data_IF_720893928352
#
_entry.id   IF_720893928352
#
_cell.length_a   1.000
_cell.length_b   1.000
_cell.length_c   1.000
_cell.angle_alpha   90.00
_cell.angle_beta   90.00
_cell.angle_gamma   90.00
#
_symmetry.space_group_name_H-M   'P 1'
#
loop_
_entity.id
_entity.type
_entity.pdbx_description
1 polymer ?
#
# COMPACT_ATOMS: atom_id res chain seq x y z
N UNK A 1 -8.90 -8.75 63.55
CA UNK A 1 -7.57 -8.90 62.77
C UNK A 1 -7.95 -8.55 61.39
N UNK A 2 -6.71 -7.93 61.04
CA UNK A 2 -6.36 -6.81 60.06
C UNK A 2 -6.06 -7.48 58.58
N UNK A 3 -7.14 -7.72 57.57
CA UNK A 3 -6.45 -8.41 56.66
C UNK A 3 -5.68 -7.86 56.08
N UNK A 4 -4.38 -7.89 55.63
CA UNK A 4 -3.43 -7.74 54.58
C UNK A 4 -3.70 -8.35 52.99
N UNK A 5 -4.42 -6.84 52.31
CA UNK A 5 -4.64 -7.34 50.94
C UNK A 5 -2.87 -7.03 49.94
N UNK A 6 -2.65 -8.51 49.66
CA UNK A 6 -1.57 -9.03 48.99
C UNK A 6 -1.91 -8.37 47.63
N UNK A 7 -1.20 -7.16 47.00
CA UNK A 7 -0.89 -7.08 45.33
C UNK A 7 0.01 -7.76 44.64
N UNK A 8 -0.96 -8.96 44.02
CA UNK A 8 -0.03 -9.66 43.03
C UNK A 8 0.26 -8.82 42.03
N UNK A 9 1.23 -8.27 41.65
CA UNK A 9 1.55 -7.96 40.33
C UNK A 9 1.89 -8.89 39.37
N UNK A 10 0.64 -8.81 38.95
CA UNK A 10 0.02 -9.84 37.58
C UNK A 10 1.59 -8.96 36.51
N UNK A 11 2.30 -9.68 36.18
CA UNK A 11 3.74 -8.68 35.27
C UNK A 11 3.06 -9.42 33.90
N UNK A 12 2.52 -8.85 33.66
CA UNK A 12 2.43 -9.27 31.85
C UNK A 12 3.49 -9.01 30.82
N UNK A 13 3.68 -10.20 30.85
CA UNK A 13 4.61 -11.29 29.43
C UNK A 13 4.25 -10.24 28.22
N UNK A 14 4.41 -9.37 27.81
CA UNK A 14 4.29 -9.08 26.32
C UNK A 14 5.18 -9.80 25.42
N UNK A 15 4.00 -10.71 25.27
CA UNK A 15 4.73 -11.52 23.69
C UNK A 15 5.26 -10.57 22.93
N UNK A 16 6.24 -9.59 22.28
CA UNK A 16 6.57 -9.26 21.87
C UNK A 16 6.94 -10.38 20.50
N UNK A 17 5.60 -10.45 19.43
CA UNK A 17 5.74 -11.07 18.12
C UNK A 17 6.86 -10.53 17.56
N UNK A 18 7.74 -11.67 17.60
CA UNK A 18 9.19 -11.45 17.10
C UNK A 18 8.76 -11.30 15.34
N UNK A 19 8.29 -10.06 14.63
CA UNK A 19 8.42 -10.75 13.35
C UNK A 19 10.01 -10.97 12.94
N UNK A 20 9.77 -12.26 12.18
CA UNK A 20 10.47 -13.01 11.47
C UNK A 20 11.70 -11.74 10.82
N UNK A 21 13.13 -11.71 11.01
CA UNK A 21 13.72 -11.21 9.91
C UNK A 21 13.73 -11.38 8.47
N UNK A 22 14.10 -10.60 7.60
CA UNK A 22 13.57 -10.67 5.99
C UNK A 22 15.10 -11.57 5.82
N UNK A 23 14.83 -12.33 4.64
CA UNK A 23 15.76 -12.75 4.55
C UNK A 23 16.85 -11.71 3.48
N UNK A 24 18.10 -12.17 3.44
CA UNK A 24 19.32 -11.54 2.87
C UNK A 24 18.24 -11.46 0.97
N UNK A 25 18.27 -12.22 0.63
CA UNK A 25 17.22 -12.04 -0.84
C UNK A 25 15.81 -10.98 -0.79
N UNK A 26 15.11 -10.65 0.51
CA UNK A 26 14.31 -10.09 0.26
C UNK A 26 14.78 -8.24 1.01
N UNK A 27 15.87 -8.63 1.65
CA UNK A 27 16.70 -7.29 1.33
C UNK A 27 17.13 -6.73 0.31
N UNK A 28 17.81 -7.27 -0.77
CA UNK A 28 18.00 -7.11 -1.57
C UNK A 28 17.44 -6.53 -2.88
N UNK A 29 16.37 -7.59 -2.97
CA UNK A 29 14.88 -7.03 -3.76
C UNK A 29 14.20 -5.72 -3.52
N UNK A 30 14.07 -5.33 -2.18
CA UNK A 30 13.90 -4.11 -1.37
C UNK A 30 14.57 -3.00 -1.96
N UNK A 31 15.93 -3.48 -1.49
CA UNK A 31 17.31 -2.26 -2.24
C UNK A 31 17.20 -1.72 -3.55
N UNK A 32 17.08 -2.84 -4.63
CA UNK A 32 16.84 -2.98 -5.97
C UNK A 32 15.24 -2.04 -6.38
N UNK A 33 14.40 -3.12 -5.66
CA UNK A 33 13.40 -2.10 -5.78
C UNK A 33 13.02 -0.34 -5.72
N UNK A 34 14.02 0.10 -4.21
CA UNK A 34 13.24 1.08 -3.85
C UNK A 34 14.16 2.39 -4.61
N UNK A 35 15.41 1.51 -5.25
CA UNK A 35 16.39 2.23 -6.31
C UNK A 35 15.45 1.93 -7.61
N UNK A 36 14.86 1.18 -8.09
CA UNK A 36 14.13 1.34 -9.14
C UNK A 36 12.82 2.47 -9.13
N UNK A 37 12.21 2.51 -8.51
CA UNK A 37 11.70 3.59 -8.32
C UNK A 37 11.55 4.98 -8.22
N UNK A 38 13.00 5.12 -7.42
CA UNK A 38 13.24 6.48 -6.56
C UNK A 38 12.75 7.80 -7.68
N UNK A 39 13.04 7.60 -8.58
CA UNK A 39 12.82 8.89 -10.11
C UNK A 39 11.24 8.88 -10.05
N UNK A 40 10.57 7.63 -10.50
CA UNK A 40 9.05 8.28 -10.84
C UNK A 40 8.55 8.16 -9.69
N UNK A 41 9.17 8.28 -8.06
CA UNK A 41 8.72 8.19 -6.99
C UNK A 41 8.70 10.64 -6.69
N UNK A 42 9.89 10.79 -7.43
CA UNK A 42 10.25 11.81 -6.75
C UNK A 42 9.46 12.36 -7.56
N UNK A 43 9.24 12.39 -8.83
CA UNK A 43 8.12 13.41 -9.81
C UNK A 43 6.69 12.74 -9.42
N UNK A 44 6.28 12.15 -9.13
CA UNK A 44 5.07 12.04 -8.28
C UNK A 44 5.37 13.10 -7.12
N UNK A 45 6.27 13.17 -6.51
CA UNK A 45 6.58 13.74 -5.01
C UNK A 45 5.97 15.39 -5.58
N UNK A 46 6.93 15.97 -6.75
CA UNK A 46 7.19 16.96 -6.95
C UNK A 46 5.81 17.51 -7.99
N UNK A 47 5.34 16.82 -8.61
CA UNK A 47 4.04 17.38 -9.55
C UNK A 47 3.26 17.34 -8.47
N UNK A 48 2.70 16.71 -7.24
CA UNK A 48 1.80 17.15 -6.83
C UNK A 48 1.79 17.86 -5.35
N UNK A 49 3.37 18.14 -5.15
CA UNK A 49 3.94 18.43 -3.84
C UNK A 49 3.70 17.87 -2.23
N UNK A 50 4.24 16.71 -2.91
CA UNK A 50 3.52 15.62 -1.69
C UNK A 50 4.94 15.17 -1.08
N UNK A 51 5.29 14.40 -0.20
CA UNK A 51 5.90 13.61 0.41
C UNK A 51 5.61 12.06 0.60
N UNK A 52 4.70 11.52 -0.52
CA UNK A 52 4.38 9.94 -0.94
C UNK A 52 6.06 8.47 -0.07
N UNK A 53 5.34 7.80 0.48
CA UNK A 53 6.09 6.65 0.64
C UNK A 53 5.81 5.74 0.00
N UNK A 54 6.58 4.69 -0.48
CA UNK A 54 6.00 3.68 -1.22
C UNK A 54 6.06 2.52 0.07
N UNK A 55 5.15 1.46 -0.06
CA UNK A 55 5.85 0.33 0.91
C UNK A 55 5.39 -0.91 -0.21
N UNK A 56 6.05 -1.75 0.65
CA UNK A 56 5.71 -2.79 -0.07
C UNK A 56 5.79 -4.78 0.99
N UNK A 57 5.60 -5.05 0.85
CA UNK A 57 5.52 -6.51 1.84
C UNK A 57 6.39 -7.63 1.22
N UNK A 58 7.70 -7.20 1.45
CA UNK A 58 8.58 -7.81 0.79
C UNK A 58 9.03 -9.50 1.68
N UNK A 59 8.60 -9.83 2.84
CA UNK A 59 7.92 -11.05 3.50
C UNK A 59 7.51 -12.24 2.40
N UNK A 60 6.94 -11.62 1.69
CA UNK A 60 5.74 -12.82 0.28
C UNK A 60 7.00 -12.56 -1.28
N UNK A 61 8.37 -11.34 -0.93
CA UNK A 61 8.76 -11.92 -2.08
C UNK A 61 9.30 -13.44 -2.20
N UNK A 62 9.41 -13.91 -3.16
CA UNK A 62 9.75 -15.33 -3.28
C UNK A 62 10.96 -14.86 -5.00
N UNK A 63 12.05 -14.95 -5.16
CA UNK A 63 12.87 -15.36 -6.53
C UNK A 63 11.95 -16.47 -7.62
N UNK A 64 11.89 -17.47 -7.31
CA UNK A 64 11.57 -18.44 -7.78
C UNK A 64 9.58 -17.52 -8.64
N UNK A 65 8.86 -16.54 -7.98
CA UNK A 65 7.90 -16.56 -8.51
C UNK A 65 7.99 -14.98 -9.11
N UNK A 66 9.12 -14.01 -8.72
CA UNK A 66 9.28 -12.55 -9.18
C UNK A 66 10.73 -12.17 -9.42
N UNK A 67 11.81 -12.76 -9.84
CA UNK A 67 12.80 -12.43 -10.42
C UNK A 67 12.25 -12.41 -12.04
N UNK A 68 12.98 -11.49 -12.61
CA UNK A 68 12.60 -11.05 -13.84
C UNK A 68 10.99 -10.80 -14.46
N UNK A 69 10.11 -10.62 -13.30
CA UNK A 69 9.10 -10.50 -13.63
C UNK A 69 8.71 -8.87 -13.83
N UNK A 70 9.31 -7.89 -13.57
CA UNK A 70 9.66 -6.17 -13.72
C UNK A 70 8.28 -5.57 -12.90
N UNK A 71 8.23 -6.42 -11.71
CA UNK A 71 7.15 -6.08 -10.79
C UNK A 71 7.34 -4.37 -10.04
N UNK A 72 9.09 -4.19 -10.05
CA UNK A 72 8.62 -2.57 -10.22
C UNK A 72 8.56 -1.61 -11.30
N UNK A 73 8.29 -2.04 -12.50
CA UNK A 73 7.72 -1.31 -13.28
C UNK A 73 6.60 -1.02 -13.31
N UNK A 74 5.88 -1.96 -13.09
CA UNK A 74 4.33 -1.84 -13.11
C UNK A 74 3.99 -0.81 -11.94
N UNK A 75 5.20 -0.41 -10.61
CA UNK A 75 4.63 0.50 -9.30
C UNK A 75 5.16 1.40 -9.82
N UNK A 76 6.03 1.67 -10.56
CA UNK A 76 5.60 2.84 -11.13
C UNK A 76 4.87 3.37 -12.46
N UNK A 77 4.30 2.81 -12.99
CA UNK A 77 3.45 3.05 -13.37
C UNK A 77 2.07 4.05 -12.78
N UNK A 78 1.93 3.33 -11.38
CA UNK A 78 1.35 3.78 -10.42
C UNK A 78 1.66 5.33 -9.90
N UNK A 79 3.06 5.43 -10.00
CA UNK A 79 3.49 6.68 -9.45
C UNK A 79 3.50 7.47 -10.87
N UNK A 80 4.01 7.16 -11.71
CA UNK A 80 3.49 7.67 -12.54
C UNK A 80 2.02 8.93 -13.11
N UNK A 81 0.82 7.77 -12.75
CA UNK A 81 -0.49 7.71 -13.01
C UNK A 81 -0.71 8.98 -11.66
N UNK A 82 -0.03 9.35 -10.38
CA UNK A 82 0.41 9.92 -9.34
C UNK A 82 0.27 11.59 -10.37
N UNK A 83 1.77 11.44 -10.71
CA UNK A 83 2.13 12.81 -11.29
C UNK A 83 1.50 13.04 -12.40
N UNK A 84 1.05 12.40 -13.38
CA UNK A 84 0.08 12.40 -14.37
C UNK A 84 -1.33 13.26 -14.17
N UNK A 85 -2.11 12.99 -12.96
CA UNK A 85 -3.17 13.51 -12.59
C UNK A 85 -2.60 14.60 -12.17
N UNK A 86 -1.72 14.89 -11.15
CA UNK A 86 -0.98 15.98 -10.56
C UNK A 86 -0.68 17.28 -11.39
N UNK A 87 -0.29 17.19 -12.45
CA UNK A 87 0.11 17.58 -13.52
C UNK A 87 -0.79 18.80 -13.83
N UNK A 88 -1.98 18.36 -14.24
CA UNK A 88 -2.81 19.51 -13.96
C UNK A 88 -3.45 20.14 -12.62
N UNK A 89 -2.90 21.36 -12.94
CA UNK A 89 -3.12 22.38 -11.52
C UNK A 89 -4.50 22.00 -10.46
N UNK A 90 -5.54 22.05 -11.60
CA UNK A 90 -6.99 21.75 -10.38
C UNK A 90 -6.84 20.44 -9.89
N UNK A 91 -6.28 19.23 -10.23
CA UNK A 91 -6.37 18.46 -9.31
C UNK A 91 -5.08 18.70 -8.59
N UNK A 92 -4.25 18.82 -8.22
CA UNK A 92 -2.84 19.04 -7.28
C UNK A 92 -3.61 18.94 -5.93
N UNK A 93 -4.24 20.02 -5.63
CA UNK A 93 -4.17 20.33 -4.08
C UNK A 93 -5.40 18.68 -3.88
N UNK A 94 -6.62 18.84 -4.50
CA UNK A 94 -7.33 17.55 -4.18
C UNK A 94 -6.75 16.03 -3.81
N UNK A 95 -5.98 15.97 -5.03
CA UNK A 95 -5.14 14.66 -5.22
C UNK A 95 -3.78 14.73 -3.50
N UNK A 96 -3.52 15.58 -2.96
CA UNK A 96 -2.50 15.78 -2.11
C UNK A 96 -2.88 15.19 -0.58
N UNK A 97 -4.51 15.58 -1.04
CA UNK A 97 -5.35 15.41 0.97
C UNK A 97 -5.60 13.64 0.06
N UNK A 98 -6.08 13.52 -0.97
CA UNK A 98 -6.71 12.25 -1.50
C UNK A 98 -5.40 10.97 -0.96
N UNK A 99 -4.63 11.47 -1.38
CA UNK A 99 -3.37 9.98 -1.96
C UNK A 99 -2.56 10.80 -0.82
N UNK A 100 -2.39 10.08 0.51
CA UNK A 100 -0.85 10.33 1.46
C UNK A 100 0.45 8.82 1.37
N UNK A 101 0.09 8.00 0.77
CA UNK A 101 0.96 7.16 0.63
C UNK A 101 0.67 5.95 -0.42
N UNK A 102 1.07 5.43 -0.86
CA UNK A 102 1.39 4.05 -1.83
C UNK A 102 1.82 2.95 -1.71
N UNK A 103 1.45 1.99 -1.67
CA UNK A 103 1.89 0.72 -1.51
C UNK A 103 1.39 -0.65 -2.60
N UNK A 104 2.51 -0.96 -3.17
CA UNK A 104 2.91 -1.89 -3.81
C UNK A 104 3.05 -3.12 -3.39
N UNK A 105 2.19 -4.17 -3.72
CA UNK A 105 2.12 -5.63 -2.82
C UNK A 105 2.16 -6.27 -3.62
N UNK A 106 3.02 -7.50 -2.97
CA UNK A 106 2.93 -8.90 -3.55
C UNK A 106 1.74 -9.72 -3.44
N UNK A 107 0.79 -9.90 -2.57
CA UNK A 107 -0.29 -10.07 -2.20
C UNK A 107 -1.03 -8.92 -1.40
N UNK A 108 -2.47 -9.03 -1.85
CA UNK A 108 -2.99 -8.14 -0.90
C UNK A 108 -3.91 -9.11 0.47
N UNK A 109 -3.68 -9.14 1.52
CA UNK A 109 -4.55 -9.91 2.58
C UNK A 109 -4.44 -9.12 3.44
N UNK A 110 -5.87 -9.32 4.28
CA UNK A 110 -6.39 -7.95 5.15
C UNK A 110 -5.41 -7.37 6.21
N UNK A 111 -4.72 -8.40 7.00
CA UNK A 111 -3.94 -7.88 7.40
C UNK A 111 -2.24 -7.29 7.43
N UNK A 112 -2.16 -7.03 5.77
CA UNK A 112 -0.97 -6.19 5.05
C UNK A 112 -1.80 -4.91 5.22
N UNK A 113 -3.32 -4.90 4.24
CA UNK A 113 -4.06 -4.12 4.31
C UNK A 113 -4.19 -2.91 5.66
N UNK A 114 -4.32 -3.41 6.45
CA UNK A 114 -4.11 -3.21 7.97
C UNK A 114 -3.06 -2.85 8.36
N UNK A 115 -1.60 -2.97 8.44
CA UNK A 115 -0.41 -3.14 8.71
C UNK A 115 0.17 -1.54 7.90
N UNK A 116 -0.60 -1.53 6.81
CA UNK A 116 -0.69 -0.02 6.22
C UNK A 116 -1.54 0.86 6.12
N UNK A 117 -2.42 0.33 7.80
CA UNK A 117 -3.71 2.04 7.52
C UNK A 117 -4.88 1.32 6.47
N UNK A 118 -4.42 0.99 5.60
CA UNK A 118 -5.93 1.21 4.59
C UNK A 118 -7.35 0.28 5.15
N UNK A 119 -7.04 -0.93 5.87
CA UNK A 119 -8.13 -1.34 6.95
C UNK A 119 -8.40 -1.37 8.05
N UNK A 120 -9.18 -2.03 9.05
CA UNK A 120 -9.42 -2.01 10.34
C UNK A 120 -9.40 -3.77 10.29
N UNK A 121 -8.62 -4.45 10.90
CA UNK A 121 -9.07 -5.60 10.40
C UNK A 121 -9.56 -6.49 11.35
N UNK A 122 -10.33 -5.64 12.16
CA UNK A 122 -11.48 -5.95 13.59
C UNK A 122 -12.59 -5.64 13.28
N UNK A 123 -13.36 -4.94 12.25
CA UNK A 123 -14.06 -4.72 11.26
C UNK A 123 -14.86 -5.69 10.40
N UNK A 124 -16.12 -5.85 10.96
CA UNK A 124 -16.68 -7.20 10.29
C UNK A 124 -16.65 -7.27 8.82
N UNK A 125 -17.07 -6.37 8.11
CA UNK A 125 -17.26 -5.78 6.77
C UNK A 125 -15.84 -6.07 6.22
N UNK A 126 -14.60 -6.02 6.50
CA UNK A 126 -13.07 -6.15 5.90
C UNK A 126 -12.84 -7.95 5.93
N UNK A 127 -13.50 -8.72 6.39
CA UNK A 127 -13.74 -9.95 6.03
C UNK A 127 -14.13 -10.12 4.87
N UNK A 128 -14.72 -9.51 4.09
CA UNK A 128 -15.58 -9.42 3.02
C UNK A 128 -15.49 -9.08 1.47
N UNK A 129 -14.44 -7.98 1.63
CA UNK A 129 -14.10 -7.26 0.92
C UNK A 129 -12.85 -7.85 -0.16
N UNK A 130 -13.25 -9.03 -0.24
CA UNK A 130 -12.52 -9.35 -1.87
C UNK A 130 -13.86 -9.79 -2.86
N UNK A 131 -14.49 -8.75 -4.06
CA UNK A 131 -14.92 -9.14 -4.47
C UNK A 131 -16.56 -9.24 -4.55
N UNK A 132 -17.06 -8.28 -4.21
CA UNK A 132 -18.40 -7.98 -4.26
C UNK A 132 -18.97 -6.72 -5.60
N UNK A 133 -19.33 -7.32 -6.85
CA UNK A 133 -20.18 -6.51 -7.76
C UNK A 133 -19.27 -6.75 -9.09
N UNK A 134 -19.32 -7.22 -10.11
CA UNK A 134 -19.46 -7.19 -11.16
C UNK A 134 -18.55 -6.63 -12.15
N UNK A 135 -17.43 -6.34 -11.64
CA UNK A 135 -16.30 -5.71 -12.21
C UNK A 135 -14.87 -6.68 -12.00
N UNK A 136 -14.10 -6.92 -13.24
CA UNK A 136 -13.23 -7.65 -12.87
C UNK A 136 -12.60 -6.95 -12.02
N UNK A 137 -11.59 -7.40 -10.75
CA UNK A 137 -10.87 -6.93 -9.67
C UNK A 137 -9.92 -6.00 -10.29
N UNK A 138 -9.81 -4.97 -9.29
CA UNK A 138 -9.06 -3.58 -10.16
C UNK A 138 -7.78 -4.11 -8.91
N UNK A 139 -6.42 -4.03 -9.44
CA UNK A 139 -5.42 -4.78 -9.34
C UNK A 139 -5.07 -3.23 -8.32
N UNK A 140 -5.38 -1.96 -8.92
CA UNK A 140 -5.57 -0.78 -7.90
C UNK A 140 -6.41 -0.44 -7.40
N UNK A 141 -6.21 0.24 -6.22
CA UNK A 141 -7.52 0.88 -5.34
C UNK A 141 -7.13 2.13 -4.42
N UNK A 142 -7.92 2.62 -4.03
CA UNK A 142 -8.03 4.01 -2.93
C UNK A 142 -8.64 3.81 -1.45
N UNK A 143 -7.69 3.69 -0.38
CA UNK A 143 -7.93 3.44 0.57
C UNK A 143 -7.56 4.17 1.62
N UNK A 144 -8.76 5.31 2.22
CA UNK A 144 -7.83 6.04 3.52
C UNK A 144 -6.46 6.65 3.23
N UNK A 145 -6.30 6.88 2.02
CA UNK A 145 -5.09 8.14 1.86
C UNK A 145 -4.49 7.17 1.41
N UNK A 146 -3.87 6.12 1.23
CA UNK A 146 -3.31 4.85 0.73
C UNK A 146 -3.65 4.26 -0.61
N UNK A 147 -3.47 4.82 -2.10
CA UNK A 147 -3.40 3.95 -3.39
C UNK A 147 -2.66 2.93 -2.93
N UNK A 148 -3.10 1.55 -3.27
CA UNK A 148 -2.76 0.56 -3.38
C UNK A 148 -2.87 -0.30 -4.28
N UNK A 149 -1.70 -1.13 -4.75
CA UNK A 149 -2.01 -1.79 -6.18
C UNK A 149 -0.99 -3.31 -5.61
N UNK A 150 -1.96 -4.67 -6.10
CA UNK A 150 -1.88 -5.99 -6.00
C UNK A 150 -0.85 -5.85 -7.20
N UNK A 151 0.90 -6.59 -7.02
CA UNK A 151 1.48 -6.92 -8.02
C UNK A 151 0.69 -8.06 -8.33
N UNK A 152 0.93 -8.40 -9.81
CA UNK A 152 0.62 -9.60 -10.32
C UNK A 152 1.55 -9.71 -11.58
N UNK A 153 2.06 -10.80 -12.08
CA UNK A 153 2.81 -11.07 -13.26
C UNK A 153 2.20 -10.84 -14.46
N UNK A 154 3.00 -10.29 -15.38
CA UNK A 154 2.07 -9.60 -16.28
C UNK A 154 0.97 -8.48 -16.92
N UNK A 155 1.16 -7.86 -15.53
CA UNK A 155 -0.29 -6.36 -15.87
C UNK A 155 0.09 -5.74 -16.62
N UNK A 156 -0.70 -5.43 -17.40
CA UNK A 156 -0.83 -4.33 -18.18
C UNK A 156 -1.78 -3.30 -18.27
N UNK A 157 -2.67 -3.18 -17.67
CA UNK A 157 -3.52 -2.15 -17.96
C UNK A 157 -3.40 -1.24 -16.46
N UNK A 158 -1.96 -1.19 -15.95
CA UNK A 158 -1.92 -0.18 -14.12
C UNK A 158 -1.91 1.14 -14.67
N UNK A 159 -1.43 1.81 -15.36
CA UNK A 159 -1.47 3.06 -15.66
C UNK A 159 -2.99 3.52 -16.39
N UNK A 160 -4.21 2.51 -16.40
CA UNK A 160 -5.36 2.88 -17.00
C UNK A 160 -6.13 2.95 -15.76
N UNK A 161 -5.95 1.51 -15.13
CA UNK A 161 -6.90 1.14 -13.76
C UNK A 161 -6.62 2.47 -12.58
N UNK A 162 -4.85 2.77 -12.97
CA UNK A 162 -4.73 3.76 -11.82
C UNK A 162 -5.25 4.84 -12.11
N UNK A 163 -5.23 5.57 -13.24
CA UNK A 163 -5.84 6.82 -13.61
C UNK A 163 -7.66 6.51 -13.36
N UNK A 164 -8.05 5.15 -13.64
CA UNK A 164 -9.44 5.57 -13.39
C UNK A 164 -9.57 5.54 -11.55
N UNK A 165 -9.05 5.16 -10.85
CA UNK A 165 -9.10 5.24 -9.33
C UNK A 165 -8.79 6.48 -9.00
N UNK A 166 -7.99 7.28 -9.74
CA UNK A 166 -7.75 8.68 -8.93
C UNK A 166 -8.75 9.87 -9.11
N UNK A 167 -9.17 9.44 -10.85
CA UNK A 167 -10.11 10.07 -11.49
C UNK A 167 -11.87 10.06 -10.13
N UNK A 168 -11.97 8.43 -10.22
CA UNK A 168 -12.93 8.96 -9.25
C UNK A 168 -12.95 8.84 -7.37
N UNK A 169 -11.91 9.34 -7.19
CA UNK A 169 -11.58 9.75 -5.54
C UNK A 169 -11.51 11.61 -5.67
N UNK A 170 -11.10 11.58 -6.78
CA UNK A 170 -11.29 13.36 -7.21
C UNK A 170 -12.62 13.56 -6.73
N UNK A 171 -13.66 13.01 -8.03
CA UNK A 171 -14.99 12.97 -7.86
C UNK A 171 -15.87 13.35 -6.74
N UNK A 172 -15.13 12.04 -5.68
CA UNK A 172 -15.98 11.27 -4.43
C UNK A 172 -15.78 12.69 -3.53
N UNK A 173 -14.83 13.63 -3.56
CA UNK A 173 -14.61 14.53 -2.91
C UNK A 173 -14.94 16.26 -3.44
N UNK A 174 -16.32 15.85 -4.45
CA UNK A 174 -16.83 17.34 -4.85
C UNK A 174 -18.21 17.24 -4.76
N UNK A 175 -18.98 16.21 -3.39
CA UNK A 175 -20.38 16.48 -3.11
C UNK A 175 -20.14 17.21 -1.78
#
# INVERSE_FOLDING_TARGET
>A
MRSQHVFAAMVLLSMAARADEPKLFQKEARLSFEKSISSALKDANTACGTRLKVKTNFNWFNPKDWDGVGYEDSCKEVLLGIATTCARPENKKALAKKVTGVACLFTWNVSEMALYGALNPEHPDNKQKLGTNDTPPRNVSLSKGLLMYEMHKGDKAIADETRTVLEEALKAGSR
#
